data_IF_626749807262
#
_entry.id   IF_626749807262
#
_cell.length_a   1.000
_cell.length_b   1.000
_cell.length_c   1.000
_cell.angle_alpha   90.00
_cell.angle_beta   90.00
_cell.angle_gamma   90.00
#
_symmetry.space_group_name_H-M   'P 1'
#
loop_
_entity.id
_entity.type
_entity.pdbx_description
1 polymer ?
#
# COMPACT_ATOMS: atom_id res chain seq x y z
N UNK A 1 4.56 20.44 -23.10
CA UNK A 1 5.06 18.93 -23.22
C UNK A 1 4.51 17.82 -22.35
N UNK A 2 3.84 18.57 -21.14
CA UNK A 2 2.96 17.69 -20.07
C UNK A 2 1.79 17.01 -21.05
N UNK A 3 1.18 17.69 -21.57
CA UNK A 3 0.00 17.54 -21.92
C UNK A 3 0.01 16.78 -23.41
N UNK A 4 1.07 17.21 -24.21
CA UNK A 4 1.27 16.36 -25.40
C UNK A 4 2.30 14.57 -25.14
N UNK A 5 3.07 14.07 -23.86
CA UNK A 5 3.54 13.26 -23.70
C UNK A 5 2.29 12.63 -22.85
N UNK A 6 1.39 13.20 -22.14
CA UNK A 6 0.20 12.40 -21.55
C UNK A 6 -0.59 12.11 -22.23
N UNK A 7 -0.56 11.89 -23.75
CA UNK A 7 -1.76 11.40 -24.30
C UNK A 7 -0.76 10.10 -25.01
N UNK A 8 -1.52 9.13 -25.69
CA UNK A 8 -1.45 8.14 -26.11
C UNK A 8 -1.36 8.96 -27.41
N UNK A 9 -0.14 8.61 -28.37
CA UNK A 9 0.30 9.33 -29.75
C UNK A 9 -0.91 9.32 -30.99
N UNK A 10 -1.35 7.66 -30.51
CA UNK A 10 -1.97 7.32 -31.46
C UNK A 10 -3.12 6.84 -31.39
N UNK A 11 -3.74 7.74 -30.24
CA UNK A 11 -5.42 8.20 -29.88
C UNK A 11 -5.32 9.26 -28.82
N UNK A 12 -6.85 10.17 -29.28
CA UNK A 12 -6.91 11.03 -28.66
C UNK A 12 -7.55 11.26 -27.10
N UNK A 13 -7.06 10.05 -26.63
CA UNK A 13 -7.11 9.78 -25.05
C UNK A 13 -5.90 9.71 -24.35
N UNK A 14 -5.84 9.91 -22.99
CA UNK A 14 -4.72 9.97 -21.90
C UNK A 14 -4.64 8.90 -22.17
N UNK A 15 -3.03 8.89 -22.14
CA UNK A 15 -1.86 7.77 -22.06
C UNK A 15 -2.44 6.87 -20.60
N UNK A 16 -2.62 5.30 -21.09
CA UNK A 16 -2.68 4.07 -19.89
C UNK A 16 -1.59 3.81 -19.48
N UNK A 17 -1.92 3.42 -18.06
CA UNK A 17 -0.87 2.59 -16.75
C UNK A 17 -0.21 1.84 -17.57
N UNK A 18 -0.76 0.55 -18.48
CA UNK A 18 0.16 -0.18 -19.30
C UNK A 18 1.14 0.24 -20.13
N UNK A 19 0.28 1.43 -20.94
CA UNK A 19 1.42 1.89 -22.23
C UNK A 19 2.54 2.77 -21.53
N UNK A 20 2.21 3.66 -20.34
CA UNK A 20 3.29 3.95 -19.81
C UNK A 20 4.56 3.44 -18.88
N UNK A 21 4.27 2.42 -18.55
CA UNK A 21 5.04 1.43 -17.77
C UNK A 21 5.63 0.25 -18.39
N UNK A 22 4.93 0.01 -19.26
CA UNK A 22 5.74 -1.30 -20.18
C UNK A 22 6.45 -0.39 -21.48
N UNK A 23 7.21 0.09 -21.00
CA UNK A 23 8.17 0.43 -22.14
C UNK A 23 9.67 0.37 -21.68
N UNK A 24 10.39 -0.57 -20.81
CA UNK A 24 11.43 -0.59 -20.33
C UNK A 24 12.89 0.41 -20.45
N UNK A 25 13.71 0.29 -21.70
CA UNK A 25 14.78 1.21 -20.96
C UNK A 25 14.34 1.96 -22.40
N UNK A 26 13.55 2.22 -23.24
CA UNK A 26 13.16 2.90 -24.96
C UNK A 26 11.54 3.69 -24.01
N UNK A 27 10.65 3.50 -22.78
CA UNK A 27 9.63 3.64 -22.89
C UNK A 27 9.13 4.96 -22.37
N UNK A 28 7.85 5.29 -22.21
CA UNK A 28 7.52 6.63 -21.67
C UNK A 28 8.28 7.53 -20.55
N UNK A 29 8.18 6.13 -19.73
CA UNK A 29 9.04 6.48 -17.99
C UNK A 29 10.37 6.96 -18.04
N UNK A 30 11.44 6.09 -19.25
CA UNK A 30 12.45 6.42 -19.61
C UNK A 30 12.66 7.96 -19.98
N UNK A 31 11.90 8.15 -21.09
CA UNK A 31 11.87 9.12 -21.58
C UNK A 31 11.36 10.42 -20.88
N UNK A 32 10.57 10.52 -19.98
CA UNK A 32 10.77 11.38 -18.63
C UNK A 32 11.55 11.42 -18.11
N UNK A 33 12.49 10.75 -17.36
CA UNK A 33 13.10 10.78 -16.24
C UNK A 33 14.20 11.74 -17.60
N UNK A 34 14.67 10.76 -18.11
CA UNK A 34 15.93 11.63 -19.33
C UNK A 34 15.61 12.65 -19.39
N UNK A 35 14.55 13.30 -19.71
CA UNK A 35 14.18 14.64 -20.30
C UNK A 35 13.98 15.63 -18.40
N UNK A 36 13.46 15.18 -17.54
CA UNK A 36 13.53 15.24 -15.88
C UNK A 36 15.02 15.58 -15.97
N UNK A 37 16.21 15.05 -16.08
CA UNK A 37 17.28 15.06 -15.84
C UNK A 37 18.40 15.58 -16.73
N UNK A 38 18.06 16.42 -17.48
CA UNK A 38 18.63 16.95 -19.01
C UNK A 38 18.34 18.44 -18.25
N UNK A 39 17.16 18.54 -17.72
CA UNK A 39 16.67 19.95 -17.53
C UNK A 39 16.27 20.30 -15.77
N UNK A 40 17.29 19.53 -15.20
CA UNK A 40 16.86 19.31 -13.58
C UNK A 40 17.59 20.86 -12.70
N UNK A 41 18.94 21.38 -13.43
CA UNK A 41 19.08 22.54 -13.25
C UNK A 41 17.76 23.40 -13.43
N UNK A 42 17.64 23.70 -14.25
CA UNK A 42 16.15 24.75 -14.65
C UNK A 42 15.40 24.46 -13.64
N UNK A 43 14.70 23.72 -13.92
CA UNK A 43 13.54 22.95 -12.94
C UNK A 43 13.76 23.97 -11.32
N UNK A 44 14.90 23.10 -11.09
CA UNK A 44 15.23 23.39 -9.48
C UNK A 44 15.50 25.03 -9.19
N UNK A 45 16.23 25.56 -10.54
CA UNK A 45 16.57 26.81 -9.64
C UNK A 45 14.74 27.62 -10.23
N UNK A 46 14.51 27.44 -10.81
CA UNK A 46 12.97 27.83 -10.91
C UNK A 46 12.32 27.33 -9.36
N UNK A 47 12.04 26.45 -9.21
CA UNK A 47 11.72 25.68 -7.61
C UNK A 47 12.10 26.42 -7.06
N UNK A 48 13.10 26.39 -6.64
CA UNK A 48 14.20 26.94 -5.42
C UNK A 48 14.22 28.63 -4.89
N UNK A 49 13.89 28.91 -6.33
CA UNK A 49 13.56 30.66 -6.30
C UNK A 49 12.20 31.34 -5.83
N UNK A 50 11.26 30.13 -5.29
CA UNK A 50 10.33 30.39 -5.17
C UNK A 50 9.99 30.37 -3.14
N UNK A 51 11.10 30.13 -2.44
CA UNK A 51 11.17 29.78 -1.37
C UNK A 51 12.22 31.16 -0.84
N UNK A 52 11.42 32.17 0.19
CA UNK A 52 12.61 33.31 0.42
C UNK A 52 13.81 32.13 1.70
N UNK A 53 13.51 31.68 2.14
CA UNK A 53 14.73 30.88 3.29
C UNK A 53 14.20 29.73 3.18
N UNK A 54 15.90 29.07 2.52
CA UNK A 54 15.62 27.08 3.05
C UNK A 54 16.98 27.66 3.32
N UNK A 55 17.72 26.33 4.21
CA UNK A 55 18.68 26.26 4.60
C UNK A 55 19.81 25.76 3.47
N UNK A 56 21.27 25.99 3.47
CA UNK A 56 21.63 25.44 2.55
C UNK A 56 21.91 23.75 1.78
N UNK A 57 21.79 23.06 3.49
CA UNK A 57 21.77 21.94 3.16
C UNK A 57 20.47 20.96 2.59
N UNK A 58 19.50 21.56 3.18
CA UNK A 58 18.62 21.45 2.45
C UNK A 58 18.49 21.83 0.71
N UNK A 59 19.35 22.94 0.44
CA UNK A 59 19.00 22.98 -0.98
C UNK A 59 20.35 22.07 -1.87
N UNK A 60 21.40 21.79 -0.81
CA UNK A 60 21.97 20.70 -1.64
C UNK A 60 21.79 18.91 -1.60
N UNK A 61 20.78 18.83 -0.39
CA UNK A 61 20.07 17.42 -0.66
C UNK A 61 19.26 17.80 -1.66
N UNK A 62 17.98 18.98 -2.12
CA UNK A 62 17.45 18.58 -3.07
C UNK A 62 18.24 18.54 -4.45
N UNK A 63 19.35 19.14 -4.57
CA UNK A 63 20.15 18.65 -6.01
C UNK A 63 20.87 17.90 -6.23
N UNK A 64 21.13 17.28 -4.91
CA UNK A 64 21.49 15.32 -4.84
C UNK A 64 20.70 14.56 -5.84
N UNK A 65 19.49 15.11 -4.74
CA UNK A 65 18.87 14.52 -5.15
C UNK A 65 18.15 14.25 -6.78
N UNK A 66 17.49 15.14 -7.28
CA UNK A 66 17.08 15.43 -8.02
C UNK A 66 18.13 15.19 -9.59
N UNK A 67 19.43 15.94 -9.49
CA UNK A 67 20.49 15.40 -10.58
C UNK A 67 20.92 14.14 -10.86
N UNK A 68 21.29 13.29 -11.80
CA UNK A 68 22.28 12.39 -12.18
C UNK A 68 23.43 12.45 -11.52
N UNK A 69 24.00 11.26 -10.40
CA UNK A 69 25.22 11.04 -10.00
C UNK A 69 26.66 10.81 -10.75
N UNK A 70 25.96 9.67 -11.59
CA UNK A 70 26.83 8.30 -12.22
C UNK A 70 26.44 7.77 -13.59
N UNK A 71 26.00 9.10 -14.26
CA UNK A 71 25.37 8.84 -15.71
C UNK A 71 23.44 9.14 -15.84
N UNK A 72 23.05 8.72 -16.61
CA UNK A 72 22.02 8.65 -17.08
C UNK A 72 20.75 8.08 -15.93
N UNK A 73 19.79 8.55 -16.10
CA UNK A 73 19.06 7.80 -14.70
C UNK A 73 19.39 7.05 -13.62
N UNK A 74 20.01 8.06 -12.84
CA UNK A 74 20.51 7.81 -11.76
C UNK A 74 20.45 8.50 -10.51
N UNK A 75 19.61 9.84 -11.06
CA UNK A 75 18.68 10.83 -9.83
C UNK A 75 18.01 10.01 -8.74
N UNK A 76 17.86 10.38 -7.97
CA UNK A 76 16.67 10.12 -7.10
C UNK A 76 15.16 9.97 -7.68
N UNK A 77 15.26 10.81 -8.47
CA UNK A 77 13.69 10.99 -8.97
C UNK A 77 13.74 10.14 -10.09
N UNK A 78 14.53 9.35 -10.83
CA UNK A 78 14.34 8.33 -11.46
C UNK A 78 14.69 6.80 -10.68
N UNK A 79 15.08 6.84 -9.32
CA UNK A 79 15.35 5.85 -8.93
C UNK A 79 13.20 5.46 -8.30
N UNK A 80 12.99 6.52 -7.72
CA UNK A 80 11.70 6.83 -7.14
C UNK A 80 10.65 6.37 -8.76
N UNK A 81 10.43 6.65 -9.33
CA UNK A 81 10.16 6.43 -10.63
C UNK A 81 9.94 5.10 -11.22
N UNK A 82 11.08 4.48 -11.27
CA UNK A 82 11.22 3.19 -11.60
C UNK A 82 10.60 1.91 -10.61
N UNK A 83 11.00 2.20 -9.38
CA UNK A 83 10.75 1.46 -8.27
C UNK A 83 8.53 1.54 -7.99
N UNK A 84 8.60 2.91 -8.33
CA UNK A 84 6.75 3.01 -8.50
C UNK A 84 6.54 2.05 -9.86
N UNK A 85 6.79 2.08 -10.70
CA UNK A 85 6.70 1.03 -11.97
C UNK A 85 7.28 -0.16 -11.30
N UNK A 86 7.78 -0.54 -10.52
CA UNK A 86 8.15 -2.01 -10.58
C UNK A 86 7.53 -2.71 -9.70
N UNK A 87 7.03 -1.76 -8.47
CA UNK A 87 5.38 -2.22 -7.74
C UNK A 87 4.50 -2.31 -8.40
N UNK A 88 4.69 -1.62 -9.28
CA UNK A 88 3.01 -1.75 -10.12
C UNK A 88 2.88 -3.02 -10.97
N UNK A 89 4.30 -3.34 -11.51
CA UNK A 89 4.85 -4.31 -12.21
C UNK A 89 3.93 -5.96 -11.48
N UNK A 90 4.91 -5.56 -10.65
CA UNK A 90 4.61 -6.92 -9.75
C UNK A 90 3.30 -6.82 -8.59
N UNK A 91 2.59 -6.26 -8.97
CA UNK A 91 1.42 -6.24 -8.41
C UNK A 91 0.10 -6.75 -9.39
N UNK A 92 0.57 -6.26 -10.46
CA UNK A 92 -0.07 -6.97 -11.74
C UNK A 92 0.46 -8.98 -12.10
N UNK A 93 1.83 -9.02 -11.65
CA UNK A 93 1.94 -10.25 -12.01
C UNK A 93 1.56 -11.35 -10.88
N UNK A 94 1.42 -10.66 -9.78
CA UNK A 94 0.68 -11.47 -8.61
C UNK A 94 -0.63 -11.75 -8.68
N UNK A 95 -1.37 -11.13 -9.72
CA UNK A 95 -2.47 -11.14 -9.55
C UNK A 95 -2.67 -11.80 -10.79
N UNK A 96 -2.11 -11.79 -11.85
CA UNK A 96 -1.72 -12.69 -13.07
C UNK A 96 -1.70 -14.32 -12.34
N UNK A 97 -0.56 -14.03 -11.72
CA UNK A 97 -0.42 -15.71 -10.92
C UNK A 97 -1.38 -15.69 -10.41
N UNK A 98 -1.93 -15.56 -9.43
CA UNK A 98 -3.33 -15.68 -8.50
C UNK A 98 -4.30 -16.24 -9.32
N UNK A 99 -4.39 -15.37 -10.30
CA UNK A 99 -5.58 -16.21 -11.74
C UNK A 99 -5.23 -17.20 -12.08
N UNK A 100 -4.06 -17.58 -12.64
CA UNK A 100 -3.51 -18.60 -13.34
C UNK A 100 -3.91 -19.92 -11.86
N UNK A 101 -3.20 -19.48 -11.33
CA UNK A 101 -3.34 -21.07 -9.86
C UNK A 101 -4.66 -21.22 -9.82
N UNK A 102 -5.56 -20.27 -9.49
CA UNK A 102 -6.90 -20.39 -9.29
C UNK A 102 -7.18 -21.41 -10.93
N UNK A 103 -7.17 -20.92 -11.38
CA UNK A 103 -7.49 -21.63 -13.02
C UNK A 103 -7.54 -22.59 -13.30
N UNK A 104 -6.43 -22.98 -13.00
CA UNK A 104 -5.35 -24.28 -12.73
C UNK A 104 -6.29 -25.21 -11.84
N UNK A 105 -6.80 -25.27 -10.60
CA UNK A 105 -7.10 -25.94 -9.96
C UNK A 105 -8.81 -26.50 -10.42
N UNK A 106 -9.16 -24.79 -11.12
CA UNK A 106 -11.13 -24.87 -11.65
C UNK A 106 -11.40 -26.50 -12.00
N UNK A 107 -11.04 -27.21 -12.96
CA UNK A 107 -11.27 -28.56 -13.46
C UNK A 107 -11.69 -29.48 -12.80
N UNK A 108 -10.95 -29.46 -11.55
CA UNK A 108 -10.53 -30.38 -10.24
C UNK A 108 -12.06 -30.14 -9.69
N UNK A 109 -12.10 -28.74 -9.37
CA UNK A 109 -13.57 -28.37 -8.76
C UNK A 109 -14.80 -28.56 -9.04
N UNK A 110 -14.68 -28.02 -10.69
CA UNK A 110 -15.67 -28.43 -11.39
C UNK A 110 -15.79 -30.01 -11.35
N UNK A 111 -15.26 -30.52 -11.69
CA UNK A 111 -15.39 -32.25 -11.79
C UNK A 111 -16.07 -32.93 -10.51
N UNK A 112 -15.57 -32.17 -9.38
CA UNK A 112 -16.54 -32.61 -7.69
C UNK A 112 -17.81 -31.85 -7.65
N UNK A 113 -17.98 -30.93 -8.37
CA UNK A 113 -19.67 -30.03 -8.17
C UNK A 113 -20.16 -31.00 -9.06
N UNK A 114 -19.40 -31.66 -10.06
CA UNK A 114 -20.62 -31.81 -11.45
C UNK A 114 -21.04 -33.65 -11.06
N UNK A 115 -20.59 -34.30 -9.52
CA UNK A 115 -20.97 -35.78 -9.46
C UNK A 115 -22.44 -35.45 -8.93
N UNK A 116 -23.07 -36.84 -9.30
CA UNK A 116 -24.09 -37.00 -8.66
C UNK A 116 -24.14 -37.43 -7.02
N UNK A 117 -24.96 -35.87 -6.23
CA UNK A 117 -24.97 -35.85 -5.24
C UNK A 117 -23.76 -35.49 -4.53
N UNK A 118 -23.18 -34.31 -5.23
CA UNK A 118 -22.22 -33.73 -4.89
C UNK A 118 -22.84 -32.51 -3.59
N UNK A 119 -21.44 -32.52 -2.95
CA UNK A 119 -21.88 -31.75 -1.67
C UNK A 119 -21.84 -30.13 -2.49
N UNK A 120 -23.01 -29.26 -1.41
CA UNK A 120 -23.51 -27.55 -1.59
C UNK A 120 -21.80 -27.08 -1.51
N UNK A 121 -20.77 -27.97 -0.16
CA UNK A 121 -19.42 -27.04 -0.48
C UNK A 121 -18.32 -27.21 -1.84
N UNK A 122 -19.29 -28.44 -2.76
CA UNK A 122 -18.18 -28.01 -3.96
C UNK A 122 -18.62 -27.53 -4.91
N UNK A 123 -20.05 -27.53 -4.73
CA UNK A 123 -20.60 -26.54 -6.02
C UNK A 123 -20.37 -25.42 -5.69
N UNK A 124 -20.00 -24.83 -4.29
CA UNK A 124 -19.66 -23.42 -3.73
C UNK A 124 -18.86 -23.15 -4.43
N UNK A 125 -17.39 -23.91 -4.17
CA UNK A 125 -15.88 -23.85 -4.20
C UNK A 125 -15.73 -23.74 -5.58
N UNK A 126 -16.06 -24.79 -6.57
CA UNK A 126 -16.49 -24.35 -8.00
C UNK A 126 -16.39 -22.92 -8.17
N UNK A 127 -18.06 -22.45 -8.15
CA UNK A 127 -18.44 -21.20 -8.32
C UNK A 127 -17.39 -20.43 -7.97
N UNK A 128 -17.20 -20.00 -6.40
CA UNK A 128 -16.21 -19.04 -6.09
C UNK A 128 -15.46 -18.86 -6.74
N UNK A 129 -14.39 -20.21 -7.64
CA UNK A 129 -13.44 -19.69 -7.92
C UNK A 129 -13.38 -19.18 -9.49
N UNK A 130 -14.93 -19.68 -10.20
CA UNK A 130 -14.91 -19.03 -11.15
C UNK A 130 -15.31 -17.14 -11.61
N UNK A 131 -16.15 -17.07 -10.09
CA UNK A 131 -16.49 -15.58 -9.75
C UNK A 131 -14.79 -14.72 -9.61
N UNK A 132 -13.78 -15.53 -8.52
CA UNK A 132 -12.61 -15.12 -8.41
C UNK A 132 -11.61 -14.79 -9.38
N UNK A 133 -11.45 -15.93 -10.56
CA UNK A 133 -10.90 -16.00 -11.97
C UNK A 133 -11.82 -14.27 -12.40
N UNK A 134 -13.26 -14.04 -13.25
CA UNK A 134 -13.97 -12.57 -13.31
C UNK A 134 -13.04 -11.34 -12.62
N UNK A 135 -13.59 -11.92 -11.29
CA UNK A 135 -12.99 -10.33 -10.89
C UNK A 135 -11.49 -9.82 -10.52
N UNK A 136 -10.46 -10.96 -10.94
CA UNK A 136 -9.27 -10.87 -10.74
C UNK A 136 -8.78 -10.25 -12.53
N UNK A 137 -9.79 -10.81 -13.56
CA UNK A 137 -9.44 -10.35 -14.56
C UNK A 137 -10.15 -8.58 -14.95
N UNK A 138 -11.51 -8.43 -14.41
CA UNK A 138 -11.63 -6.91 -14.08
C UNK A 138 -10.61 -6.14 -13.34
N UNK A 139 -9.99 -6.49 -12.05
CA UNK A 139 -9.05 -5.67 -11.50
C UNK A 139 -7.48 -5.53 -12.38
N UNK A 140 -7.34 -6.42 -12.89
CA UNK A 140 -5.92 -6.14 -14.11
C UNK A 140 -6.43 -5.05 -15.21
N UNK A 141 -8.17 -5.58 -16.17
CA UNK A 141 -8.35 -4.47 -16.87
C UNK A 141 -8.02 -2.97 -16.44
N UNK A 142 -8.78 -3.04 -15.21
CA UNK A 142 -8.79 -1.53 -14.44
C UNK A 142 -7.54 -1.09 -14.16
N UNK A 143 -6.77 -1.95 -13.87
CA UNK A 143 -5.26 -1.52 -13.19
C UNK A 143 -4.44 -1.21 -14.86
N UNK A 144 -4.65 -1.71 -16.00
CA UNK A 144 -3.79 -1.65 -17.13
C UNK A 144 -4.35 -0.36 -17.78
N UNK A 145 -5.83 -0.11 -17.65
CA UNK A 145 -6.96 1.22 -18.53
C UNK A 145 -6.52 2.80 -17.63
N UNK A 146 -6.08 2.43 -16.39
CA UNK A 146 -5.87 3.66 -15.46
C UNK A 146 -5.12 4.72 -16.25
N UNK A 147 -5.25 5.62 -15.64
CA UNK A 147 -4.55 6.79 -15.79
C UNK A 147 -3.03 6.68 -15.53
N UNK A 148 -1.76 7.03 -16.12
CA UNK A 148 -0.26 6.70 -15.95
C UNK A 148 -0.62 7.90 -14.59
N UNK A 149 -0.51 9.10 -14.49
CA UNK A 149 -0.65 9.85 -13.35
C UNK A 149 -1.22 9.33 -12.02
N UNK A 150 -2.49 8.85 -12.21
CA UNK A 150 -3.36 8.55 -11.29
C UNK A 150 -2.65 7.55 -10.66
N UNK A 151 -2.13 6.26 -11.45
CA UNK A 151 -1.41 5.13 -10.91
C UNK A 151 0.14 5.54 -10.24
N UNK A 152 0.83 6.29 -10.79
CA UNK A 152 1.85 7.06 -9.92
C UNK A 152 1.72 7.72 -8.77
N UNK A 153 0.59 8.36 -8.45
CA UNK A 153 0.26 9.25 -7.19
C UNK A 153 -0.23 7.66 -6.59
N UNK A 154 -1.14 6.87 -6.60
CA UNK A 154 -1.15 5.58 -6.26
C UNK A 154 0.27 5.13 -5.53
N UNK A 155 1.27 4.95 -6.35
CA UNK A 155 2.32 4.45 -5.88
C UNK A 155 3.57 5.44 -5.27
N UNK A 156 2.71 6.83 -4.61
CA UNK A 156 3.76 7.57 -3.98
C UNK A 156 4.73 8.50 -4.46
N UNK A 157 4.53 8.74 -6.18
CA UNK A 157 5.79 9.53 -6.49
C UNK A 157 5.18 10.58 -6.75
N UNK A 158 3.58 10.69 -6.53
CA UNK A 158 3.30 12.37 -6.96
C UNK A 158 2.54 12.51 -5.11
N UNK A 159 2.60 14.15 -4.98
CA UNK A 159 1.79 14.31 -3.93
C UNK A 159 0.42 14.53 -4.14
N UNK A 160 -0.10 13.50 -3.34
CA UNK A 160 -1.68 13.75 -3.38
C UNK A 160 -2.08 15.20 -2.47
N UNK A 161 -2.55 16.13 -3.97
CA UNK A 161 -3.51 17.19 -3.08
C UNK A 161 -4.44 16.96 -1.70
N UNK A 162 -4.37 15.96 -1.61
CA UNK A 162 -5.58 16.01 -0.11
C UNK A 162 -4.56 15.38 0.81
N UNK A 163 -4.57 17.24 1.98
CA UNK A 163 -3.20 17.27 2.77
C UNK A 163 -3.13 16.06 3.47
N UNK A 164 -3.31 14.59 3.45
CA UNK A 164 -2.88 13.18 4.08
C UNK A 164 -3.52 12.09 3.71
N UNK A 165 -3.01 11.75 2.44
CA UNK A 165 -3.34 10.39 2.07
C UNK A 165 -2.84 9.12 2.76
N UNK A 166 -2.84 9.06 3.88
CA UNK A 166 -2.32 7.48 4.73
C UNK A 166 -3.62 7.15 4.40
N UNK A 167 -4.63 6.75 3.29
CA UNK A 167 -5.69 5.94 3.19
C UNK A 167 -5.79 4.72 2.41
N UNK A 168 -5.80 3.56 3.14
CA UNK A 168 -5.93 2.39 3.25
C UNK A 168 -7.39 2.09 2.24
N UNK A 169 -7.20 1.13 1.25
CA UNK A 169 -7.87 0.85 0.62
C UNK A 169 -8.93 -0.31 1.25
N UNK A 170 -10.42 -0.91 1.13
CA UNK A 170 -11.28 -1.93 1.15
C UNK A 170 -11.62 -2.23 -0.13
N UNK A 171 -11.23 -3.40 -0.45
CA UNK A 171 -11.95 -3.98 -1.72
C UNK A 171 -13.19 -4.59 -1.19
N UNK A 172 -14.27 -4.82 -1.59
CA UNK A 172 -15.29 -5.96 -1.35
C UNK A 172 -16.15 -6.29 -2.77
N UNK A 173 -15.99 -7.09 -2.36
CA UNK A 173 -16.82 -8.13 -3.58
C UNK A 173 -18.20 -8.88 -2.98
N UNK A 174 -19.26 -8.27 -3.31
CA UNK A 174 -20.62 -8.23 -2.98
C UNK A 174 -20.89 -9.55 -4.11
N UNK A 175 -21.65 -11.18 -3.92
CA UNK A 175 -22.02 -11.66 -4.30
C UNK A 175 -23.42 -11.89 -4.32
N UNK A 176 -24.29 -12.43 -5.23
CA UNK A 176 -25.85 -12.56 -5.63
C UNK A 176 -25.96 -13.64 -6.14
N UNK A 177 -27.11 -14.57 -5.98
CA UNK A 177 -27.45 -15.30 -6.96
C UNK A 177 -28.79 -14.26 -7.63
N UNK A 178 -28.85 -14.64 -8.44
CA UNK A 178 -30.08 -13.22 -9.58
C UNK A 178 -31.13 -14.09 -10.20
N UNK A 179 -32.44 -14.72 -9.48
CA UNK A 179 -33.27 -15.67 -9.98
C UNK A 179 -33.81 -15.34 -11.25
N UNK A 180 -33.98 -13.97 -12.26
CA UNK A 180 -34.54 -13.72 -12.76
C UNK A 180 -33.52 -13.92 -14.35
N UNK A 181 -31.97 -13.92 -13.99
CA UNK A 181 -31.67 -14.19 -15.20
C UNK A 181 -30.62 -15.46 -14.85
N UNK A 182 -30.61 -16.48 -13.57
CA UNK A 182 -30.55 -17.96 -13.37
C UNK A 182 -28.89 -17.96 -13.66
N UNK A 183 -27.93 -16.49 -12.86
CA UNK A 183 -26.53 -16.08 -12.58
C UNK A 183 -26.33 -15.68 -11.35
N UNK A 184 -24.80 -16.64 -11.05
CA UNK A 184 -24.17 -15.39 -10.05
C UNK A 184 -24.05 -14.13 -10.90
N UNK A 185 -24.28 -12.87 -10.04
CA UNK A 185 -23.53 -11.78 -9.95
C UNK A 185 -22.40 -11.29 -8.85
N UNK A 186 -21.90 -10.45 -9.23
CA UNK A 186 -21.17 -9.80 -7.93
C UNK A 186 -20.55 -8.36 -8.46
N UNK A 187 -20.82 -7.66 -7.55
CA UNK A 187 -20.63 -5.97 -7.44
C UNK A 187 -19.13 -5.96 -6.73
N UNK A 188 -18.37 -5.62 -7.27
CA UNK A 188 -16.93 -4.49 -6.54
C UNK A 188 -17.07 -3.74 -6.24
N UNK A 189 -17.12 -3.19 -4.91
CA UNK A 189 -16.81 -1.74 -4.23
C UNK A 189 -15.71 -1.26 -3.87
N UNK A 190 -15.20 -0.45 -3.62
CA UNK A 190 -13.52 0.27 -3.07
C UNK A 190 -14.52 1.41 -1.78
N UNK A 191 -13.79 1.26 -0.87
CA UNK A 191 -14.11 1.79 0.56
C UNK A 191 -12.70 2.53 0.74
N UNK A 192 -12.59 3.78 1.18
CA UNK A 192 -10.86 4.11 1.88
C UNK A 192 -11.18 4.78 3.20
N UNK A 193 -10.65 4.83 4.03
CA UNK A 193 -10.42 5.22 5.15
C UNK A 193 -8.57 5.58 5.69
N UNK A 194 -8.99 6.41 5.84
CA UNK A 194 -7.52 7.24 6.77
C UNK A 194 -6.73 5.66 7.83
N UNK A 195 -5.62 5.86 7.65
CA UNK A 195 -4.57 4.83 8.50
C UNK A 195 -4.93 4.13 9.73
N UNK A 196 -4.94 4.97 10.40
CA UNK A 196 -5.25 5.13 11.94
C UNK A 196 -6.69 4.57 12.27
N UNK A 197 -7.90 5.02 11.68
CA UNK A 197 -9.14 4.69 11.48
C UNK A 197 -8.97 3.28 10.92
N UNK A 198 -8.70 2.80 9.79
CA UNK A 198 -8.18 1.68 8.84
C UNK A 198 -7.57 0.63 9.78
N UNK A 199 -6.89 0.79 10.82
CA UNK A 199 -6.29 0.27 11.76
C UNK A 199 -7.28 -0.73 12.60
N UNK A 200 -8.36 0.05 12.55
CA UNK A 200 -9.65 -1.25 13.54
C UNK A 200 -10.44 -1.02 12.61
N UNK A 201 -10.58 -0.25 11.46
CA UNK A 201 -12.10 -0.90 10.85
C UNK A 201 -11.90 -1.83 9.55
N UNK A 202 -10.84 -1.69 9.39
CA UNK A 202 -10.36 -3.00 8.41
C UNK A 202 -9.45 -3.95 8.29
N UNK A 203 -9.30 -3.96 9.75
CA UNK A 203 -8.54 -5.32 10.85
C UNK A 203 -9.20 -6.47 10.01
N UNK A 204 -8.38 -7.59 9.71
CA UNK A 204 -9.38 -8.78 9.96
C UNK A 204 -10.28 -9.17 10.83
N UNK A 205 -11.10 -10.05 10.77
CA UNK A 205 -11.84 -10.27 11.53
C UNK A 205 -13.19 -9.21 11.93
N UNK A 206 -12.89 -7.60 11.66
CA UNK A 206 -13.62 -6.90 12.08
C UNK A 206 -14.53 -6.81 11.05
N UNK A 207 -15.62 -5.83 11.46
CA UNK A 207 -16.89 -5.80 10.34
C UNK A 207 -17.20 -4.37 10.36
N UNK A 208 -17.47 -3.83 9.29
CA UNK A 208 -17.19 -2.24 8.25
C UNK A 208 -18.39 -2.19 7.72
N UNK A 209 -19.42 -1.61 8.34
CA UNK A 209 -20.98 -1.11 8.01
C UNK A 209 -20.60 0.12 6.71
N UNK A 210 -21.16 -0.86 5.67
CA UNK A 210 -21.10 0.16 4.43
C UNK A 210 -22.48 0.15 3.46
N UNK A 211 -22.99 0.83 3.20
CA UNK A 211 -23.90 0.92 1.82
C UNK A 211 -25.13 -0.13 2.28
N UNK A 212 -25.74 -0.34 3.61
CA UNK A 212 -26.60 -1.25 4.33
C UNK A 212 -26.18 -2.58 4.36
N UNK A 213 -24.79 -3.38 4.19
CA UNK A 213 -23.98 -4.26 4.38
C UNK A 213 -23.34 -4.06 5.51
N UNK A 214 -23.15 -5.77 6.28
CA UNK A 214 -22.19 -5.63 7.42
C UNK A 214 -20.99 -6.53 6.76
N UNK A 215 -19.88 -6.11 6.29
CA UNK A 215 -18.77 -6.27 5.64
C UNK A 215 -17.98 -6.79 6.84
N UNK A 216 -17.52 -8.19 7.09
CA UNK A 216 -16.56 -8.79 7.46
C UNK A 216 -15.15 -8.79 6.77
N UNK A 217 -14.15 -8.37 7.64
CA UNK A 217 -12.91 -8.61 6.58
C UNK A 217 -12.18 -9.47 6.49
N UNK A 218 -11.97 -9.93 5.90
CA UNK A 218 -11.78 -11.65 5.43
C UNK A 218 -9.81 -11.57 5.16
N UNK A 219 -9.68 -10.33 4.72
CA UNK A 219 -7.79 -10.55 4.12
C UNK A 219 -7.18 -9.51 4.01
N UNK A 220 -6.10 -9.46 4.28
CA UNK A 220 -5.28 -8.18 4.02
C UNK A 220 -3.70 -8.64 3.16
N UNK A 221 -3.38 -7.66 2.70
CA UNK A 221 -2.39 -7.86 1.61
C UNK A 221 -0.69 -7.79 2.70
N UNK A 222 0.14 -9.24 2.29
CA UNK A 222 0.94 -9.33 3.15
C UNK A 222 2.28 -9.47 1.99
N UNK A 223 1.88 -8.91 0.67
CA UNK A 223 2.70 -9.33 -0.34
C UNK A 223 2.48 -10.83 -0.93
N UNK A 224 3.94 -10.97 -1.14
CA UNK A 224 4.00 -12.24 -2.36
C UNK A 224 4.58 -13.10 -1.11
N UNK A 225 4.52 -14.35 -1.03
CA UNK A 225 5.29 -14.70 0.02
C UNK A 225 5.55 -14.52 1.52
N UNK A 226 4.60 -13.26 1.56
CA UNK A 226 4.76 -12.53 2.91
C UNK A 226 5.95 -11.40 3.03
N UNK A 227 6.58 -11.34 1.65
CA UNK A 227 7.72 -9.92 1.84
C UNK A 227 7.60 -8.66 2.45
N UNK A 228 6.12 -8.89 2.57
CA UNK A 228 5.72 -7.29 2.84
C UNK A 228 5.47 -7.30 4.70
N UNK A 229 5.44 -8.44 5.55
CA UNK A 229 6.15 -8.91 6.24
C UNK A 229 7.50 -8.08 7.32
N UNK A 230 7.09 -7.54 8.03
CA UNK A 230 8.69 -7.07 8.76
C UNK A 230 9.06 -6.93 9.84
N UNK A 231 9.92 -7.24 10.36
CA UNK A 231 10.33 -8.14 12.00
C UNK A 231 10.83 -6.21 12.34
N UNK A 232 10.23 -5.54 13.70
CA UNK A 232 11.15 -5.12 14.10
C UNK A 232 11.19 -5.19 15.66
N UNK A 233 12.32 -4.79 15.98
CA UNK A 233 12.95 -4.61 17.56
C UNK A 233 12.65 -3.97 17.99
N UNK A 234 11.88 -4.02 19.42
CA UNK A 234 11.28 -2.32 19.72
C UNK A 234 12.09 -2.82 21.46
N UNK A 235 12.42 -1.38 21.56
CA UNK A 235 13.25 -0.96 23.28
C UNK A 235 11.93 -1.04 24.34
N UNK A 236 11.88 -2.18 25.00
CA UNK A 236 10.95 -2.26 26.11
C UNK A 236 10.68 -1.02 27.12
N UNK A 237 12.09 0.00 26.78
CA UNK A 237 12.05 1.52 28.16
C UNK A 237 11.38 2.33 27.19
N UNK A 238 11.78 2.83 26.11
CA UNK A 238 11.51 4.20 25.07
C UNK A 238 10.39 3.73 24.23
N UNK A 239 10.28 2.26 23.51
CA UNK A 239 9.84 2.35 22.28
C UNK A 239 10.43 2.66 21.03
N UNK A 240 11.79 2.85 20.79
CA UNK A 240 12.43 2.85 19.94
C UNK A 240 12.32 1.60 19.06
N UNK A 241 12.47 1.73 17.97
CA UNK A 241 12.17 0.76 17.23
C UNK A 241 13.53 0.73 15.81
N UNK A 242 13.84 -0.41 15.73
CA UNK A 242 14.74 -0.91 14.64
C UNK A 242 13.97 -2.03 13.77
N UNK A 243 14.00 -1.50 12.34
CA UNK A 243 13.77 -2.43 11.29
C UNK A 243 14.53 -3.21 11.16
N UNK A 244 14.77 -4.76 11.80
CA UNK A 244 16.01 -5.95 10.99
C UNK A 244 15.82 -6.25 9.79
N UNK A 245 15.01 -6.03 9.20
CA UNK A 245 15.19 -5.94 7.36
C UNK A 245 16.21 -4.86 6.95
N UNK A 246 16.25 -4.01 7.18
CA UNK A 246 16.92 -2.79 6.96
C UNK A 246 18.36 -3.07 7.70
N UNK A 247 18.66 -2.75 9.12
CA UNK A 247 19.69 -3.05 10.02
C UNK A 247 20.53 -4.03 10.03
N UNK A 248 19.72 -5.57 9.75
CA UNK A 248 20.29 -6.77 9.86
C UNK A 248 20.48 -7.23 10.82
N UNK A 249 20.52 -6.89 12.08
CA UNK A 249 20.78 -7.12 13.56
C UNK A 249 20.13 -6.14 14.53
N UNK A 250 19.66 -6.13 15.83
CA UNK A 250 19.36 -5.30 16.91
C UNK A 250 20.55 -5.08 18.17
N UNK A 251 20.61 -3.90 17.88
CA UNK A 251 21.86 -3.12 18.53
C UNK A 251 22.01 -3.65 19.68
N UNK A 252 22.99 -3.84 20.35
CA UNK A 252 22.66 -4.22 22.06
C UNK A 252 22.52 -3.56 23.02
N UNK A 253 22.59 -2.08 22.78
CA UNK A 253 21.72 -1.56 23.47
C UNK A 253 21.04 -0.40 22.70
N UNK A 254 19.49 0.34 23.40
CA UNK A 254 19.19 0.97 22.75
C UNK A 254 19.95 2.13 21.99
N UNK A 255 19.74 2.78 20.67
CA UNK A 255 20.24 4.28 20.54
C UNK A 255 19.28 4.95 21.32
N UNK A 256 18.47 5.23 21.42
CA UNK A 256 17.98 6.43 22.05
C UNK A 256 17.81 6.76 23.58
N UNK A 257 17.47 5.94 24.44
CA UNK A 257 17.66 5.56 25.85
C UNK A 257 19.08 4.94 26.41
N UNK A 258 19.79 4.32 25.30
CA UNK A 258 21.32 3.31 26.28
C UNK A 258 20.99 2.45 27.24
N UNK A 259 19.59 1.76 26.95
CA UNK A 259 19.10 0.82 27.86
C UNK A 259 19.08 -0.56 27.20
N UNK A 260 19.47 -1.84 27.64
CA UNK A 260 19.60 -2.97 27.47
C UNK A 260 18.40 -3.62 26.86
N UNK A 261 18.10 -4.23 25.88
CA UNK A 261 16.75 -5.26 26.25
C UNK A 261 16.11 -5.08 24.81
N UNK A 262 16.44 -4.00 23.81
CA UNK A 262 16.30 -4.23 22.61
C UNK A 262 16.48 -5.15 21.80
N UNK A 263 17.60 -5.86 21.89
CA UNK A 263 18.23 -7.40 21.34
C UNK A 263 17.47 -8.54 21.31
N UNK A 264 16.42 -8.31 23.06
CA UNK A 264 15.76 -9.46 23.02
C UNK A 264 14.72 -10.07 22.29
N UNK A 265 15.04 -11.16 21.62
CA UNK A 265 13.80 -11.59 21.01
C UNK A 265 12.77 -11.71 21.37
N UNK A 266 12.01 -11.69 22.15
CA UNK A 266 10.82 -11.63 23.06
C UNK A 266 9.94 -9.89 22.77
N UNK A 267 10.90 -9.66 22.47
CA UNK A 267 10.89 -7.50 22.06
C UNK A 267 10.68 -7.83 20.45
N UNK A 268 10.92 -8.77 19.52
CA UNK A 268 10.25 -8.76 17.90
C UNK A 268 9.13 -8.47 17.80
N UNK A 269 8.94 -7.63 17.11
CA UNK A 269 7.33 -8.11 15.98
C UNK A 269 7.76 -7.90 15.01
N UNK A 270 6.92 -9.05 14.46
CA UNK A 270 6.29 -9.14 12.90
C UNK A 270 5.13 -7.96 13.21
N UNK A 271 5.33 -7.08 12.03
CA UNK A 271 4.94 -6.45 11.70
C UNK A 271 4.28 -5.89 10.06
N UNK A 272 3.48 -5.79 9.52
CA UNK A 272 2.76 -5.50 8.20
C UNK A 272 2.28 -3.90 7.75
N UNK A 273 2.37 -3.59 6.96
CA UNK A 273 1.81 -2.13 6.53
C UNK A 273 0.59 -2.63 6.05
N UNK A 274 -0.35 -2.24 6.50
CA UNK A 274 -1.45 -2.61 5.90
C UNK A 274 -2.28 -1.12 4.88
N UNK A 275 -2.11 -1.78 3.52
CA UNK A 275 -1.86 -1.07 2.22
C UNK A 275 -3.92 -0.93 1.71
N UNK A 276 -3.78 -2.51 2.03
CA UNK A 276 -4.99 -2.64 1.21
C UNK A 276 -5.68 -3.80 1.97
N UNK A 277 -6.92 -4.02 2.33
CA UNK A 277 -8.04 -4.84 2.53
C UNK A 277 -8.96 -5.30 1.58
N UNK A 278 -9.36 -6.62 1.75
CA UNK A 278 -10.41 -7.23 1.13
C UNK A 278 -11.47 -7.93 1.67
N UNK A 279 -12.81 -8.15 0.85
CA UNK A 279 -13.43 -9.14 1.64
C UNK A 279 -14.65 -9.17 0.74
N UNK A 280 -14.53 -10.55 0.30
CA UNK A 280 -15.94 -11.34 -0.11
C UNK A 280 -16.72 -11.70 0.41
N UNK A 281 -18.25 -11.55 0.07
CA UNK A 281 -19.04 -11.49 0.83
C UNK A 281 -20.56 -11.82 -0.11
N UNK A 282 -21.19 -12.61 0.05
CA UNK A 282 -22.37 -12.84 0.12
C UNK A 282 -23.63 -11.47 0.52
N UNK A 283 -24.51 -11.42 -0.64
CA UNK A 283 -24.94 -10.20 -0.61
C UNK A 283 -26.46 -10.39 0.46
N UNK A 284 -26.98 -11.63 0.84
CA UNK A 284 -28.11 -12.13 1.51
C UNK A 284 -27.34 -12.22 3.10
N UNK A 285 -25.90 -13.22 3.22
CA UNK A 285 -25.53 -12.98 4.73
C UNK A 285 -25.18 -11.25 4.99
N UNK A 286 -24.93 -10.83 3.99
CA UNK A 286 -24.69 -9.52 5.02
C UNK A 286 -25.34 -8.16 4.99
N UNK A 287 -26.92 -8.60 5.24
CA UNK A 287 -27.94 -7.28 5.24
C UNK A 287 -27.80 -7.38 6.59
N UNK A 288 -27.61 -5.94 7.18
CA UNK A 288 -28.40 -5.33 8.26
C UNK A 288 -29.30 -5.81 8.78
N UNK A 289 -29.55 -7.13 9.98
CA UNK A 289 -30.41 -6.99 10.47
C UNK A 289 -30.71 -5.92 11.89
N UNK A 290 -32.02 -5.22 12.00
CA UNK A 290 -31.82 -4.91 13.21
C UNK A 290 -32.49 -5.07 14.57
N UNK A 291 -32.66 -6.61 14.18
CA UNK A 291 -32.51 -7.82 15.84
C UNK A 291 -31.10 -7.87 16.19
N UNK A 292 -29.97 -7.94 15.40
CA UNK A 292 -28.56 -8.36 16.14
C UNK A 292 -27.66 -7.27 15.76
N UNK A 293 -27.82 -6.27 17.24
CA UNK A 293 -25.66 -5.81 17.08
C UNK A 293 -24.97 -6.15 17.14
N UNK A 294 -24.91 -7.02 16.44
CA UNK A 294 -23.08 -8.02 16.11
C UNK A 294 -22.06 -6.94 15.93
N UNK A 295 -21.61 -5.75 16.34
CA UNK A 295 -20.31 -5.43 16.28
C UNK A 295 -19.29 -5.87 16.89
N UNK A 296 -18.92 -7.25 15.99
CA UNK A 296 -17.55 -7.82 16.17
C UNK A 296 -16.15 -6.85 16.08
N UNK A 297 -16.30 -6.46 17.40
CA UNK A 297 -15.09 -5.32 17.32
C UNK A 297 -14.01 -6.57 17.12
N UNK A 298 -12.91 -7.26 15.89
CA UNK A 298 -11.66 -7.46 16.54
C UNK A 298 -10.64 -6.59 17.47
N UNK A 299 -10.15 -7.19 18.38
CA UNK A 299 -9.41 -6.62 19.85
C UNK A 299 -8.37 -6.40 19.28
N UNK A 300 -7.67 -5.25 18.67
CA UNK A 300 -6.05 -5.27 18.04
C UNK A 300 -5.68 -4.41 18.93
N UNK A 301 -4.10 -4.19 19.06
CA UNK A 301 -4.01 -3.41 19.96
C UNK A 301 -3.13 -2.69 18.88
N UNK A 302 -3.79 -1.51 18.74
CA UNK A 302 -2.65 -0.40 17.94
C UNK A 302 -1.43 0.55 18.71
N UNK A 303 -0.43 0.23 18.79
CA UNK A 303 0.60 0.89 18.99
C UNK A 303 1.20 1.83 18.41
N UNK A 304 0.77 3.12 17.92
CA UNK A 304 1.87 4.28 17.36
C UNK A 304 3.10 4.13 17.50
N UNK A 305 4.10 4.16 17.27
CA UNK A 305 5.78 3.91 17.15
C UNK A 305 5.69 5.22 16.33
N UNK A 306 7.23 5.58 17.51
CA UNK A 306 7.52 7.28 16.62
C UNK A 306 9.27 6.63 16.24
N UNK A 307 9.43 6.71 14.84
CA UNK A 307 10.54 6.59 14.43
C UNK A 307 11.83 7.52 14.58
N UNK A 308 12.32 7.96 16.05
CA UNK A 308 13.23 9.46 16.21
C UNK A 308 15.11 9.02 15.77
N UNK A 309 15.62 9.27 15.22
CA UNK A 309 16.99 9.60 15.03
C UNK A 309 17.31 10.93 16.12
N UNK A 310 17.87 9.99 16.95
CA UNK A 310 18.59 11.21 17.68
C UNK A 310 19.42 12.40 17.39
N UNK A 311 20.00 12.31 15.96
CA UNK A 311 20.81 13.19 15.83
C UNK A 311 19.78 14.55 14.86
N UNK A 312 18.33 14.22 14.91
CA UNK A 312 17.16 15.12 14.55
C UNK A 312 17.01 16.20 16.03
N UNK A 313 17.06 15.37 17.46
CA UNK A 313 17.06 16.37 18.12
C UNK A 313 18.01 17.44 18.07
N UNK A 314 17.10 18.30 18.36
CA UNK A 314 17.52 19.68 18.57
C UNK A 314 17.86 20.65 20.03
N UNK A 315 16.62 20.51 20.37
CA UNK A 315 16.76 20.79 21.83
C UNK A 315 15.85 20.04 23.04
N UNK A 316 16.45 19.64 24.25
CA UNK A 316 15.65 19.27 25.01
C UNK A 316 15.78 19.42 26.44
N UNK A 317 14.72 19.14 27.30
CA UNK A 317 14.57 19.97 28.29
C UNK A 317 13.85 19.32 29.79
N UNK A 318 14.24 18.77 30.59
CA UNK A 318 13.74 17.82 31.94
C UNK A 318 13.24 18.61 32.88
N UNK A 319 12.52 18.17 33.78
CA UNK A 319 12.14 18.84 34.77
C UNK A 319 12.88 17.73 36.21
N UNK A 320 13.82 19.18 36.64
CA UNK A 320 14.98 18.35 37.13
C UNK A 320 14.48 17.22 38.30
N UNK A 321 15.21 16.39 38.69
CA UNK A 321 14.70 15.04 39.45
C UNK A 321 13.59 14.25 39.05
N UNK A 322 13.04 14.29 37.82
CA UNK A 322 11.73 13.81 37.40
C UNK A 322 12.67 13.43 35.92
N UNK A 323 11.76 12.00 35.48
CA UNK A 323 11.89 11.78 33.98
C UNK A 323 11.01 12.47 32.73
N UNK A 324 10.53 13.45 33.45
CA UNK A 324 9.53 13.67 32.69
C UNK A 324 10.52 15.24 31.56
N UNK A 325 9.78 15.06 30.44
CA UNK A 325 11.22 16.40 30.07
C UNK A 325 9.91 16.53 28.43
N UNK A 326 10.87 16.99 27.43
CA UNK A 326 10.41 17.38 26.21
C UNK A 326 11.61 17.56 25.34
N UNK A 327 11.23 17.07 24.25
CA UNK A 327 12.32 16.79 23.08
C UNK A 327 11.95 17.61 22.02
N UNK A 328 12.35 18.25 21.05
CA UNK A 328 12.54 19.25 19.62
C UNK A 328 12.89 18.64 18.70
N UNK A 329 12.20 18.12 18.08
CA UNK A 329 12.94 17.29 16.48
C UNK A 329 12.48 17.91 15.45
N UNK A 330 13.43 17.24 14.52
CA UNK A 330 13.23 18.83 12.96
C UNK A 330 12.28 17.45 11.93
N UNK A 331 12.38 16.53 12.30
CA UNK A 331 12.20 15.53 11.45
C UNK A 331 12.04 14.17 12.58
N UNK A 332 10.86 13.79 12.59
CA UNK A 332 10.22 12.30 13.20
C UNK A 332 9.88 11.34 11.65
N UNK A 333 9.64 10.11 12.29
CA UNK A 333 8.64 8.72 11.41
C UNK A 333 7.57 8.81 11.94
N UNK A 334 6.24 8.73 11.92
CA UNK A 334 5.34 8.46 12.83
C UNK A 334 4.93 7.07 11.96
N UNK A 335 5.24 5.34 12.46
CA UNK A 335 3.88 4.76 12.58
C UNK A 335 2.98 4.15 12.96
N UNK A 336 2.65 3.50 12.95
CA UNK A 336 0.94 3.30 13.28
C UNK A 336 0.60 1.70 12.85
#
# INVERSE_FOLDING_TARGET
LGDELARDPDAAHPLTSSAAMNGGNGGFLACLVDYAEAHADEHLDRFLSTFASLRTDSIENIRTWACPANGPRTSGLAQQVFAAAGRWSRTLEELRHRRETIKASLPELLQKANIPNAGNDDIQAAKEAETTIEWIGKLLGKANQAYWIATLEEYGLFPNYTLVDDSVKLHVNLSWYDPDKEKYRSKASSFSRGSAAALRDFAPGATFYAMGHAITIDAIDFGRDGDSIRTWAVCPTCGYIVDLELAGNAPAQCPRCHRQGISDIGQHLKVVELTRASAAIKRDESRIDDTHEERTQASFAVAPAADIDPSHTRNEWYVQHTEFGAQYLDRMDLRW
#
